data_IF_580888331209
#
_entry.id   IF_580888331209
#
_cell.length_a   1.000
_cell.length_b   1.000
_cell.length_c   1.000
_cell.angle_alpha   90.00
_cell.angle_beta   90.00
_cell.angle_gamma   90.00
#
_symmetry.space_group_name_H-M   'P 1'
#
loop_
_entity.id
_entity.type
_entity.pdbx_description
1 polymer ?
#
# COMPACT_ATOMS: atom_id res chain seq x y z
N UNK A 1 -10.67 -8.71 50.91
CA UNK A 1 -10.65 -8.55 49.29
C UNK A 1 -10.34 -7.83 48.58
N UNK A 2 -9.28 -8.22 48.21
CA UNK A 2 -7.93 -8.17 46.62
C UNK A 2 -8.73 -8.32 45.53
N UNK A 3 -8.88 -6.83 45.00
CA UNK A 3 -9.62 -6.95 43.84
C UNK A 3 -8.38 -7.63 42.56
N UNK A 4 -8.89 -8.76 41.47
CA UNK A 4 -7.79 -9.11 41.06
C UNK A 4 -8.21 -8.05 39.67
N UNK A 5 -7.19 -7.35 38.98
CA UNK A 5 -7.26 -6.24 38.02
C UNK A 5 -6.99 -7.33 36.96
N UNK A 6 -8.10 -7.05 35.99
CA UNK A 6 -7.72 -7.82 34.65
C UNK A 6 -6.73 -6.91 34.10
N UNK A 7 -6.23 -7.62 32.89
CA UNK A 7 -4.97 -6.93 32.32
C UNK A 7 -5.84 -6.31 31.18
N UNK A 8 -5.63 -4.97 30.41
CA UNK A 8 -7.03 -4.34 29.15
C UNK A 8 -6.69 -5.43 27.89
N UNK A 9 -7.91 -5.84 27.84
CA UNK A 9 -8.05 -7.02 26.44
C UNK A 9 -7.22 -6.73 25.46
N UNK A 10 -6.14 -7.62 24.91
CA UNK A 10 -5.33 -7.65 23.45
C UNK A 10 -6.38 -7.34 22.69
N UNK A 11 -5.61 -6.38 21.81
CA UNK A 11 -6.39 -6.24 20.71
C UNK A 11 -6.23 -7.16 19.69
N UNK A 12 -7.51 -7.55 19.25
CA UNK A 12 -7.67 -8.71 18.38
C UNK A 12 -6.31 -8.53 17.48
N UNK A 13 -5.72 -9.35 16.40
CA UNK A 13 -4.78 -9.37 16.17
C UNK A 13 -5.76 -9.08 14.50
N UNK A 14 -4.70 -8.36 13.25
CA UNK A 14 -5.48 -9.00 12.19
C UNK A 14 -5.18 -9.84 11.51
N UNK A 15 -4.64 -10.76 11.59
CA UNK A 15 -4.32 -11.77 10.80
C UNK A 15 -5.62 -13.24 11.77
N UNK A 16 -5.81 -12.63 12.80
CA UNK A 16 -6.87 -13.27 13.45
C UNK A 16 -8.54 -12.99 12.94
N UNK A 17 -8.44 -11.58 12.85
CA UNK A 17 -9.67 -11.00 12.03
C UNK A 17 -9.99 -11.60 10.83
N UNK A 18 -9.08 -11.52 9.54
CA UNK A 18 -8.86 -12.23 8.48
C UNK A 18 -9.50 -13.59 8.50
N UNK A 19 -8.94 -14.64 8.80
CA UNK A 19 -9.41 -15.75 9.24
C UNK A 19 -10.78 -16.16 10.03
N UNK A 20 -11.56 -14.55 10.41
CA UNK A 20 -12.99 -14.93 10.67
C UNK A 20 -13.99 -14.53 9.93
N UNK A 21 -13.23 -13.27 8.87
CA UNK A 21 -13.67 -13.03 7.85
C UNK A 21 -13.98 -14.08 7.13
N UNK A 22 -13.12 -14.90 6.48
CA UNK A 22 -12.97 -16.47 5.51
C UNK A 22 -13.88 -16.88 6.30
N UNK A 23 -14.17 -16.91 7.68
CA UNK A 23 -15.58 -17.93 7.82
C UNK A 23 -17.02 -16.86 8.28
N UNK A 24 -16.56 -16.05 7.52
CA UNK A 24 -18.13 -14.98 7.08
C UNK A 24 -18.71 -13.92 8.12
N UNK A 25 -17.75 -13.87 8.63
CA UNK A 25 -17.92 -12.83 10.03
C UNK A 25 -17.76 -11.52 9.53
N UNK A 26 -18.96 -10.48 9.84
CA UNK A 26 -19.18 -9.25 9.41
C UNK A 26 -18.71 -8.17 10.24
N UNK A 27 -18.41 -8.49 11.61
CA UNK A 27 -17.63 -7.51 12.52
C UNK A 27 -16.21 -7.78 12.47
N UNK A 28 -15.67 -9.06 11.62
CA UNK A 28 -14.71 -8.96 11.78
C UNK A 28 -13.63 -7.92 10.60
N UNK A 29 -14.60 -7.75 9.32
CA UNK A 29 -14.24 -6.91 8.52
C UNK A 29 -14.46 -5.58 8.58
N UNK A 30 -15.57 -5.52 9.43
CA UNK A 30 -15.76 -3.63 10.01
C UNK A 30 -14.48 -3.24 10.80
N UNK A 31 -13.84 -4.37 11.58
CA UNK A 31 -12.52 -3.66 12.71
C UNK A 31 -11.60 -3.73 11.28
N UNK A 32 -11.65 -4.58 10.76
CA UNK A 32 -10.41 -4.51 10.00
C UNK A 32 -10.43 -2.91 8.59
N UNK A 33 -11.89 -2.41 8.45
CA UNK A 33 -12.57 -1.27 8.04
C UNK A 33 -11.85 -0.36 8.44
N UNK A 34 -12.35 -0.12 10.27
CA UNK A 34 -11.80 0.98 10.41
C UNK A 34 -10.89 1.31 11.04
N UNK A 35 -9.99 0.18 10.95
CA UNK A 35 -8.26 0.43 11.26
C UNK A 35 -7.48 0.59 9.69
N UNK A 36 -7.97 0.53 8.43
CA UNK A 36 -7.22 0.55 7.32
C UNK A 36 -8.00 1.15 6.70
N UNK A 37 -9.00 2.31 6.29
CA UNK A 37 -9.91 2.74 5.45
C UNK A 37 -9.36 3.68 5.00
N UNK A 38 -8.64 4.63 6.40
CA UNK A 38 -8.07 6.03 5.87
C UNK A 38 -6.54 5.84 5.36
N UNK A 39 -5.85 4.82 5.90
CA UNK A 39 -4.66 4.20 4.71
C UNK A 39 -4.78 4.21 3.33
N UNK A 40 -5.60 2.97 3.21
CA UNK A 40 -5.96 2.70 1.71
C UNK A 40 -6.96 3.75 0.92
N UNK A 41 -7.63 5.05 1.66
CA UNK A 41 -7.49 5.96 0.65
C UNK A 41 -6.37 7.01 1.15
N UNK A 42 -5.54 7.42 1.75
CA UNK A 42 -4.48 8.25 1.30
C UNK A 42 -3.31 7.47 0.47
N UNK A 43 -3.52 6.55 0.29
CA UNK A 43 -2.84 5.33 -1.08
C UNK A 43 -3.63 5.54 -2.07
N UNK A 44 -4.73 5.43 -2.32
CA UNK A 44 -5.52 5.55 -3.28
C UNK A 44 -5.92 7.06 -4.38
N UNK A 45 -6.00 8.02 -3.05
CA UNK A 45 -5.56 9.73 -3.39
C UNK A 45 -4.82 9.85 -4.01
N UNK A 46 -3.45 9.76 -3.38
CA UNK A 46 -1.87 9.87 -3.83
C UNK A 46 -1.43 9.40 -5.37
N UNK A 47 -2.15 8.31 -5.85
CA UNK A 47 -2.47 7.16 -6.68
C UNK A 47 -2.66 7.84 -8.11
N UNK A 48 -4.57 7.86 -7.68
CA UNK A 48 -5.83 8.59 -8.60
C UNK A 48 -5.51 9.57 -8.86
N UNK A 49 -5.31 10.78 -7.68
CA UNK A 49 -5.24 12.17 -7.56
C UNK A 49 -6.69 12.70 -7.91
N UNK A 50 -8.07 11.49 -7.52
CA UNK A 50 -8.99 12.08 -8.11
C UNK A 50 -9.52 11.52 -6.19
N UNK A 51 -10.35 12.76 -5.31
CA UNK A 51 -11.52 11.99 -4.62
C UNK A 51 -12.55 11.30 -3.99
N UNK A 52 -13.05 11.00 -5.54
CA UNK A 52 -14.11 10.42 -5.61
C UNK A 52 -13.91 9.05 -6.31
N UNK A 53 -13.04 9.08 -6.83
CA UNK A 53 -12.12 7.43 -7.04
C UNK A 53 -11.78 6.47 -6.10
N UNK A 54 -10.91 7.46 -5.32
CA UNK A 54 -10.19 6.92 -4.21
C UNK A 54 -11.22 6.68 -2.73
N UNK A 55 -12.59 7.64 -3.02
CA UNK A 55 -13.26 6.79 -2.41
C UNK A 55 -14.10 5.51 -2.86
N UNK A 56 -14.40 5.16 -4.04
CA UNK A 56 -14.30 4.17 -4.55
C UNK A 56 -13.53 3.05 -4.70
N UNK A 57 -12.12 3.62 -4.75
CA UNK A 57 -11.17 2.58 -4.46
C UNK A 57 -10.99 1.88 -2.77
N UNK A 58 -11.35 2.32 -1.60
CA UNK A 58 -11.50 2.15 -0.68
C UNK A 58 -12.89 1.17 -0.89
N UNK A 59 -14.06 1.59 -1.07
CA UNK A 59 -14.87 0.59 -1.02
C UNK A 59 -14.79 -0.99 -1.88
N UNK A 60 -14.27 -0.73 -2.89
CA UNK A 60 -13.91 -2.39 -3.58
C UNK A 60 -13.02 -3.05 -3.38
N UNK A 61 -12.06 -2.11 -2.85
CA UNK A 61 -10.65 -3.30 -2.04
C UNK A 61 -11.29 -3.60 -0.58
N UNK A 62 -11.92 -3.22 0.26
CA UNK A 62 -12.52 -3.69 1.26
C UNK A 62 -13.72 -5.09 0.98
N UNK A 63 -14.67 -4.46 -0.38
CA UNK A 63 -15.25 -5.79 -0.96
C UNK A 63 -14.45 -7.19 -1.33
N UNK A 64 -12.88 -6.71 -2.06
CA UNK A 64 -12.11 -7.57 -2.50
C UNK A 64 -11.81 -9.07 -1.46
N UNK A 65 -11.15 -7.47 0.10
CA UNK A 65 -11.01 -8.35 1.11
C UNK A 65 -12.10 -9.21 1.54
N UNK A 66 -13.09 -9.31 1.78
CA UNK A 66 -13.94 -9.71 1.76
C UNK A 66 -14.30 -11.40 1.19
N UNK A 67 -14.24 -11.15 -0.66
CA UNK A 67 -14.09 -12.02 -1.43
C UNK A 67 -13.14 -13.42 -1.28
N UNK A 68 -12.09 -12.67 -0.66
CA UNK A 68 -10.63 -13.26 -0.99
C UNK A 68 -10.17 -13.67 0.28
N UNK A 69 -10.79 -13.48 0.84
CA UNK A 69 -10.30 -14.03 2.65
C UNK A 69 -10.05 -15.09 2.65
N UNK A 70 -10.82 -16.10 2.20
CA UNK A 70 -10.05 -17.30 2.22
C UNK A 70 -8.45 -17.96 1.75
N UNK A 71 -8.20 -16.80 0.58
CA UNK A 71 -6.83 -17.25 -0.06
C UNK A 71 -5.75 -16.42 0.95
N UNK A 72 -6.18 -16.15 1.97
CA UNK A 72 -4.93 -15.22 2.93
C UNK A 72 -3.88 -16.05 3.30
N UNK A 73 -2.85 -16.38 3.22
CA UNK A 73 -2.15 -16.76 3.90
C UNK A 73 -1.44 -16.67 5.37
N UNK A 74 -1.85 -17.11 6.31
CA UNK A 74 -1.71 -17.45 7.60
C UNK A 74 -0.25 -17.18 8.15
N UNK A 75 0.67 -17.04 7.25
CA UNK A 75 2.07 -16.81 7.42
C UNK A 75 2.21 -15.44 7.21
N UNK A 76 1.57 -14.51 6.59
CA UNK A 76 1.80 -13.06 5.82
C UNK A 76 1.35 -12.07 6.91
N UNK A 77 1.40 -11.04 6.55
CA UNK A 77 1.06 -10.07 7.28
C UNK A 77 -0.28 -9.68 6.49
N UNK A 78 -1.47 -9.58 7.55
CA UNK A 78 -2.63 -8.94 7.08
C UNK A 78 -2.49 -7.66 5.81
N UNK A 79 -1.35 -6.19 6.49
CA UNK A 79 -1.53 -4.79 6.01
C UNK A 79 -1.12 -5.21 4.71
N UNK A 80 0.62 -6.02 4.35
CA UNK A 80 0.76 -6.08 2.78
C UNK A 80 -0.07 -6.20 1.98
N UNK A 81 -0.62 -7.50 2.27
CA UNK A 81 -1.22 -8.31 1.72
C UNK A 81 -2.66 -7.31 1.08
N UNK A 82 -3.23 -6.04 1.73
CA UNK A 82 -4.25 -5.41 1.48
C UNK A 82 -3.78 -4.12 1.11
N UNK A 83 -2.74 -4.09 1.08
CA UNK A 83 -2.29 -2.50 0.39
C UNK A 83 -1.90 -3.07 -1.23
N UNK A 84 -1.67 -4.40 -1.13
CA UNK A 84 -1.60 -5.03 -2.35
C UNK A 84 -2.68 -5.27 -3.36
N UNK A 85 -3.98 -5.01 -2.60
CA UNK A 85 -5.15 -5.12 -3.36
C UNK A 85 -5.48 -3.99 -3.69
N UNK A 86 -4.93 -3.32 -2.59
CA UNK A 86 -5.23 -1.56 -3.24
C UNK A 86 -4.49 -1.01 -4.01
N UNK A 87 -3.11 -1.03 -4.02
CA UNK A 87 -2.46 -0.87 -5.18
C UNK A 87 -2.55 -1.58 -6.97
N UNK A 88 -3.27 -2.91 -6.72
CA UNK A 88 -3.52 -3.19 -7.82
C UNK A 88 -4.67 -2.76 -8.33
N UNK A 89 -5.71 -2.42 -7.76
CA UNK A 89 -6.99 -1.96 -8.11
C UNK A 89 -6.79 -0.26 -8.43
N UNK A 90 -5.81 0.33 -8.07
CA UNK A 90 -5.88 1.76 -7.78
C UNK A 90 -4.95 1.89 -9.50
N UNK A 91 -4.29 1.08 -9.75
CA UNK A 91 -3.50 0.85 -10.97
C UNK A 91 -3.87 0.25 -12.01
N UNK A 92 -5.12 -0.12 -12.14
CA UNK A 92 -6.00 -1.04 -13.16
C UNK A 92 -6.99 0.11 -13.55
N UNK A 93 -7.51 0.79 -12.05
CA UNK A 93 -8.06 2.30 -12.77
C UNK A 93 -7.53 3.26 -13.26
N UNK A 94 -6.17 3.81 -13.32
CA UNK A 94 -5.56 4.33 -14.19
C UNK A 94 -5.63 4.41 -15.17
N UNK A 95 -5.29 2.76 -15.63
CA UNK A 95 -5.43 2.20 -17.44
C UNK A 95 -6.49 2.32 -18.26
N UNK A 96 -7.67 2.16 -16.90
CA UNK A 96 -9.03 2.07 -17.65
C UNK A 96 -9.04 3.54 -17.98
N UNK A 97 -8.87 4.48 -16.89
CA UNK A 97 -8.77 6.08 -17.14
C UNK A 97 -7.80 6.71 -18.87
N UNK A 98 -6.89 5.64 -19.02
CA UNK A 98 -5.85 6.28 -20.00
C UNK A 98 -6.45 5.78 -21.06
N UNK A 99 -7.23 4.62 -21.36
CA UNK A 99 -7.63 3.89 -22.37
C UNK A 99 -9.00 4.29 -23.04
N UNK A 100 -9.79 5.29 -21.85
CA UNK A 100 -10.66 5.79 -22.36
C UNK A 100 -10.21 6.87 -23.57
N UNK A 101 -10.87 7.05 -24.80
CA UNK A 101 -10.38 8.76 -25.76
C UNK A 101 -11.28 9.90 -24.71
N UNK A 102 -10.33 10.30 -24.09
CA UNK A 102 -11.09 12.02 -23.43
C UNK A 102 -11.77 12.84 -24.67
N UNK A 103 -12.89 12.19 -24.63
CA UNK A 103 -14.40 13.52 -25.38
C UNK A 103 -14.00 14.75 -24.56
N UNK A 104 -12.82 15.38 -25.92
CA UNK A 104 -13.15 16.87 -24.74
C UNK A 104 -14.05 17.70 -24.31
N UNK A 105 -14.24 18.00 -23.02
CA UNK A 105 -14.64 19.23 -22.70
C UNK A 105 -13.90 20.06 -21.70
N UNK A 106 -13.15 20.35 -22.62
CA UNK A 106 -12.99 22.15 -21.37
C UNK A 106 -14.13 22.80 -20.79
N UNK A 107 -14.22 22.85 -19.79
CA UNK A 107 -14.46 23.49 -18.45
C UNK A 107 -14.83 23.10 -17.20
N UNK A 108 -14.41 23.08 -16.29
CA UNK A 108 -14.83 23.89 -14.83
C UNK A 108 -13.53 23.68 -14.06
N UNK A 109 -13.29 25.26 -13.53
CA UNK A 109 -11.83 25.53 -12.56
C UNK A 109 -12.47 24.58 -11.16
N UNK A 110 -12.30 23.20 -11.31
CA UNK A 110 -12.61 23.23 -9.33
C UNK A 110 -11.59 24.01 -9.06
N UNK A 111 -11.98 24.86 -7.89
CA UNK A 111 -11.01 25.63 -7.06
C UNK A 111 -9.88 24.55 -6.20
N UNK A 112 -9.11 24.42 -6.68
CA UNK A 112 -7.51 23.46 -5.71
C UNK A 112 -7.91 24.81 -4.31
N UNK A 113 -8.04 24.57 -3.19
CA UNK A 113 -7.62 25.01 -2.27
C UNK A 113 -8.23 24.69 -1.18
N UNK A 114 -7.45 24.25 0.24
CA UNK A 114 -7.93 24.09 1.25
C UNK A 114 -8.55 23.16 2.22
N UNK A 115 -8.08 22.13 2.37
CA UNK A 115 -8.90 21.08 3.33
C UNK A 115 -8.51 20.00 4.04
N UNK A 116 -6.79 19.96 3.78
CA UNK A 116 -5.76 19.41 4.97
C UNK A 116 -5.55 20.35 6.26
N UNK A 117 -6.62 20.94 7.19
CA UNK A 117 -5.63 21.18 8.03
C UNK A 117 -6.94 21.31 8.86
N UNK A 118 -7.34 20.24 10.24
CA UNK A 118 -6.59 20.39 11.07
C UNK A 118 -6.21 18.70 11.35
N UNK A 119 -5.22 19.05 12.50
CA UNK A 119 -4.42 17.77 13.21
C UNK A 119 -3.03 16.96 12.67
N UNK A 120 -2.71 17.09 11.38
CA UNK A 120 -1.01 17.05 10.76
C UNK A 120 -0.13 17.91 11.63
N UNK A 121 0.16 17.22 12.83
CA UNK A 121 1.10 18.41 13.87
C UNK A 121 2.17 18.45 12.79
N UNK A 122 3.07 19.83 13.12
CA UNK A 122 3.86 20.26 12.38
C UNK A 122 5.13 19.12 12.26
N UNK A 123 4.96 18.54 13.66
CA UNK A 123 5.69 17.30 13.49
C UNK A 123 5.80 16.04 12.60
N UNK A 124 4.76 15.79 12.35
CA UNK A 124 3.97 14.93 11.31
C UNK A 124 4.41 15.03 10.08
N UNK A 125 4.20 16.19 9.67
CA UNK A 125 5.06 16.47 8.06
C UNK A 125 6.68 16.51 8.03
N UNK A 126 7.04 16.84 9.13
CA UNK A 126 8.32 16.59 9.63
C UNK A 126 9.07 15.41 9.49
N UNK A 127 8.23 14.45 10.16
CA UNK A 127 8.68 13.01 10.17
C UNK A 127 7.92 12.31 9.03
N UNK A 128 7.08 12.75 8.26
CA UNK A 128 6.77 12.17 6.79
C UNK A 128 7.80 12.55 6.00
N UNK A 129 8.79 13.71 5.73
CA UNK A 129 9.55 14.14 5.19
C UNK A 129 10.85 13.93 5.34
N UNK A 130 11.23 13.41 6.56
CA UNK A 130 12.80 12.57 6.96
C UNK A 130 12.34 10.83 6.85
N UNK A 131 11.13 10.63 6.96
CA UNK A 131 10.74 9.24 6.88
C UNK A 131 11.02 8.86 4.91
N UNK A 132 10.55 9.71 4.18
CA UNK A 132 10.67 9.96 2.99
C UNK A 132 12.11 9.71 2.51
N UNK A 133 13.34 10.47 2.97
CA UNK A 133 14.23 11.26 3.09
C UNK A 133 15.38 9.95 3.35
N UNK A 134 15.07 8.77 4.68
CA UNK A 134 15.62 7.73 4.66
C UNK A 134 15.05 6.29 3.70
N UNK A 135 14.02 6.27 3.32
CA UNK A 135 13.45 5.20 2.52
C UNK A 135 14.14 5.73 0.80
N UNK A 136 14.31 7.04 0.72
CA UNK A 136 14.97 7.36 -0.84
C UNK A 136 16.23 6.85 -0.87
N UNK A 137 17.07 7.44 0.55
CA UNK A 137 18.89 6.81 1.24
C UNK A 137 18.59 5.62 0.94
N UNK A 138 17.93 4.44 1.41
CA UNK A 138 17.78 3.37 1.48
C UNK A 138 17.52 2.55 -0.17
N UNK A 139 16.65 3.21 -1.25
CA UNK A 139 16.66 2.68 -1.94
C UNK A 139 17.46 2.92 -2.89
N UNK A 140 18.37 3.80 -2.92
CA UNK A 140 19.94 4.18 -3.26
C UNK A 140 21.08 3.12 -3.25
N UNK A 141 20.68 2.32 -1.85
CA UNK A 141 21.81 1.80 -1.63
C UNK A 141 21.40 0.02 -2.30
N UNK A 142 20.58 -0.08 -2.44
CA UNK A 142 20.11 -1.57 -3.47
C UNK A 142 20.86 -1.57 -4.77
N UNK A 143 20.90 -2.64 -5.43
CA UNK A 143 21.46 -2.94 -6.61
C UNK A 143 20.60 -2.04 -7.41
N UNK A 144 21.38 -1.59 -8.63
CA UNK A 144 20.53 -1.22 -9.60
C UNK A 144 19.11 -1.88 -10.47
N UNK A 145 18.99 -2.74 -10.74
CA UNK A 145 17.72 -3.67 -11.35
C UNK A 145 17.05 -3.78 -9.97
N UNK A 146 17.43 -4.25 -8.86
CA UNK A 146 16.33 -4.13 -7.59
C UNK A 146 15.75 -2.98 -7.63
N UNK A 147 16.37 -1.90 -7.68
CA UNK A 147 15.46 -0.34 -7.41
C UNK A 147 14.85 0.24 -8.51
N UNK A 148 15.35 0.18 -9.93
CA UNK A 148 14.76 0.24 -10.58
C UNK A 148 13.13 -0.82 -10.62
N UNK A 149 13.72 -2.11 -10.10
CA UNK A 149 12.35 -2.65 -9.98
C UNK A 149 10.97 -1.93 -8.89
N UNK A 150 11.30 -1.63 -7.94
CA UNK A 150 10.83 -1.43 -7.15
C UNK A 150 10.55 0.27 -7.32
N UNK A 151 10.98 1.13 -7.91
CA UNK A 151 10.78 2.41 -8.07
C UNK A 151 9.67 2.33 -9.32
N UNK A 152 10.08 1.48 -10.48
CA UNK A 152 8.89 1.75 -11.56
C UNK A 152 7.01 0.86 -10.67
N UNK A 153 7.38 -0.23 -10.07
CA UNK A 153 6.45 -1.21 -8.98
C UNK A 153 5.42 0.13 -8.26
N UNK A 154 6.43 1.12 -7.66
CA UNK A 154 5.95 1.69 -6.41
C UNK A 154 5.74 3.15 -6.60
N UNK A 155 6.08 3.83 -7.47
CA UNK A 155 5.94 5.11 -8.27
C UNK A 155 5.71 5.19 -9.77
N UNK A 156 6.15 4.65 -10.18
CA UNK A 156 5.63 4.39 -11.60
C UNK A 156 4.57 3.56 -11.38
N UNK A 157 3.97 3.20 -10.92
CA UNK A 157 2.41 2.13 -10.30
C UNK A 157 2.61 1.26 -12.21
N UNK A 158 3.59 0.39 -12.25
CA UNK A 158 3.83 -0.68 -13.15
C UNK A 158 3.75 -2.11 -12.52
N UNK A 159 2.67 -2.91 -13.19
CA UNK A 159 3.05 -4.80 -12.45
C UNK A 159 3.99 -5.09 -12.76
N UNK A 160 4.27 -6.23 -12.01
CA UNK A 160 5.27 -7.07 -12.21
C UNK A 160 5.11 -7.69 -14.12
N UNK A 161 4.20 -8.08 -14.57
CA UNK A 161 4.13 -8.10 -15.84
C UNK A 161 4.47 -7.01 -16.91
N UNK A 162 4.53 -5.73 -16.85
CA UNK A 162 4.87 -4.63 -17.23
C UNK A 162 6.30 -4.19 -17.26
N UNK A 163 6.65 -4.37 -15.77
CA UNK A 163 8.19 -4.32 -15.41
C UNK A 163 8.39 -5.22 -16.41
N UNK A 164 8.32 -6.16 -16.54
CA UNK A 164 9.34 -7.36 -17.27
C UNK A 164 8.70 -7.08 -18.93
N UNK A 165 7.85 -6.49 -19.47
CA UNK A 165 7.88 -6.27 -20.67
C UNK A 165 8.58 -5.14 -20.98
N UNK A 166 8.63 -3.92 -19.81
CA UNK A 166 9.63 -2.79 -20.20
C UNK A 166 10.86 -2.80 -20.17
N UNK A 167 11.35 -3.62 -19.35
CA UNK A 167 13.18 -3.89 -19.07
C UNK A 167 13.29 -5.16 -19.73
N UNK A 168 12.73 -5.82 -20.69
CA UNK A 168 12.95 -7.01 -21.50
C UNK A 168 13.54 -8.08 -20.97
N UNK A 169 13.10 -8.49 -19.89
CA UNK A 169 12.99 -9.67 -18.56
C UNK A 169 12.30 -10.41 -18.56
N UNK A 170 12.18 -11.96 -17.77
CA UNK A 170 11.52 -12.54 -17.80
C UNK A 170 10.54 -12.24 -16.31
N UNK A 171 9.20 -12.66 -15.83
CA UNK A 171 8.54 -12.34 -14.56
C UNK A 171 9.56 -12.90 -13.97
N UNK A 172 9.79 -14.00 -13.84
CA UNK A 172 10.52 -14.47 -12.90
C UNK A 172 11.42 -14.19 -12.23
N UNK A 173 12.35 -13.11 -12.81
CA UNK A 173 13.22 -12.02 -12.73
C UNK A 173 12.98 -10.79 -12.04
N UNK A 174 12.06 -10.28 -12.32
CA UNK A 174 11.25 -9.04 -12.03
C UNK A 174 10.77 -9.10 -10.76
N UNK A 175 10.17 -10.82 -10.37
CA UNK A 175 9.36 -11.39 -8.93
C UNK A 175 11.01 -11.09 -7.79
N UNK A 176 11.49 -12.21 -8.28
CA UNK A 176 13.10 -12.18 -8.01
C UNK A 176 13.90 -10.97 -7.30
N UNK A 177 14.20 -9.79 -8.15
CA UNK A 177 14.50 -8.16 -7.74
C UNK A 177 13.51 -7.98 -6.97
N UNK A 178 12.26 -7.63 -7.18
CA UNK A 178 11.43 -6.79 -5.93
C UNK A 178 11.31 -7.98 -4.73
N UNK A 179 11.24 -8.65 -4.92
CA UNK A 179 11.62 -9.81 -3.28
C UNK A 179 12.67 -9.25 -2.40
N UNK A 180 14.58 -9.59 -3.83
CA UNK A 180 15.57 -9.25 -2.98
C UNK A 180 15.73 -7.83 -2.60
N UNK A 181 15.06 -7.05 -3.70
CA UNK A 181 15.05 -4.98 -3.18
C UNK A 181 14.26 -5.13 -1.75
N UNK A 182 12.98 -5.03 -1.72
CA UNK A 182 12.40 -5.45 -0.14
C UNK A 182 13.02 -6.02 0.71
N UNK A 183 13.64 -7.00 0.85
CA UNK A 183 13.93 -7.95 1.58
C UNK A 183 15.68 -6.42 2.24
N UNK A 184 16.44 -6.28 1.31
CA UNK A 184 17.47 -6.14 1.45
C UNK A 184 16.97 -4.67 2.06
N UNK A 185 16.01 -3.52 1.44
CA UNK A 185 15.14 -2.48 1.92
C UNK A 185 15.23 -2.71 3.35
N UNK A 186 14.53 -3.65 3.98
CA UNK A 186 13.85 -3.81 5.07
C UNK A 186 15.20 -3.89 5.75
N UNK A 187 16.41 -5.08 5.38
CA UNK A 187 17.57 -5.04 6.20
C UNK A 187 17.93 -3.35 6.56
N UNK A 188 18.31 -2.71 5.87
CA UNK A 188 18.82 -1.14 5.78
C UNK A 188 17.99 -0.21 6.85
N UNK A 189 16.81 0.07 6.43
CA UNK A 189 15.66 0.29 7.31
C UNK A 189 15.68 -0.31 9.26
N UNK A 190 16.09 -1.15 9.08
CA UNK A 190 16.26 -1.78 10.81
C UNK A 190 17.91 -1.83 11.08
N UNK A 191 18.59 -1.25 10.12
CA UNK A 191 20.43 -0.84 10.59
C UNK A 191 20.80 -2.05 10.45
N UNK A 192 20.50 -3.20 10.13
CA UNK A 192 20.76 -4.57 9.77
C UNK A 192 21.68 -5.14 8.57
N UNK A 193 21.93 -4.43 7.31
CA UNK A 193 22.17 -4.36 6.10
C UNK A 193 23.74 -3.56 6.08
N UNK A 194 24.61 -4.76 5.48
CA UNK A 194 25.74 -4.09 5.13
C UNK A 194 25.88 -4.23 3.76
N UNK A 195 26.60 -3.31 2.75
CA UNK A 195 26.69 -3.02 1.26
C UNK A 195 27.44 -3.91 1.15
N UNK A 196 27.44 -5.21 0.66
CA UNK A 196 28.24 -6.17 -0.64
C UNK A 196 28.45 -5.07 -1.62
N UNK A 197 30.28 -4.77 -1.16
CA UNK A 197 30.78 -4.24 -2.44
C UNK A 197 31.17 -4.71 -3.46
N UNK A 198 31.24 -4.37 -4.69
CA UNK A 198 31.05 -4.53 -6.26
C UNK A 198 31.14 -3.74 -6.81
#
# INVERSE_FOLDING_TARGET
>A
MAQVQQPPADAIRDEQLIEDVARGDRHAIEVLYDRYSSAVFGLALKTLRDREAAEEAVQEVFWRVWQRAKSFDRNRSFAPWLFGIAHNYCIDELRRRRARPQSVYEDDEHPILSGIADSADVSEAALESEQRRIVQSALQQLPVEQRQALELAYFGGLTQQEIAARLGNPLGTIKTRMRLGLQKLRGILQGQYVPEQG
#
